data_IF_957366286677
#
_entry.id   IF_957366286677
#
_cell.length_a   1.000
_cell.length_b   1.000
_cell.length_c   1.000
_cell.angle_alpha   90.00
_cell.angle_beta   90.00
_cell.angle_gamma   90.00
#
_symmetry.space_group_name_H-M   'P 1'
#
loop_
_entity.id
_entity.type
_entity.pdbx_description
1 polymer ?
#
# COMPACT_ATOMS: atom_id res chain seq x y z
N UNK A 1 -10.41 -28.69 35.66
CA UNK A 1 -9.96 -27.23 34.98
C UNK A 1 -9.29 -27.24 34.31
N UNK A 2 -9.49 -27.09 32.91
CA UNK A 2 -8.44 -26.62 31.87
C UNK A 2 -8.10 -25.52 32.25
N UNK A 3 -7.02 -24.74 31.98
CA UNK A 3 -6.02 -23.51 32.06
C UNK A 3 -6.86 -22.90 31.00
N UNK A 4 -7.79 -22.01 31.43
CA UNK A 4 -8.89 -20.69 30.86
C UNK A 4 -7.78 -19.54 30.44
N UNK A 5 -6.73 -19.47 31.18
CA UNK A 5 -5.37 -18.43 31.42
C UNK A 5 -4.81 -18.26 30.34
N UNK A 6 -4.18 -19.66 29.97
CA UNK A 6 -3.30 -20.02 28.20
C UNK A 6 -4.08 -19.40 27.47
N UNK A 7 -4.85 -19.63 26.97
CA UNK A 7 -6.17 -19.41 25.54
C UNK A 7 -5.86 -18.02 25.47
N UNK A 8 -6.60 -16.91 26.93
CA UNK A 8 -6.24 -15.84 26.17
C UNK A 8 -5.23 -14.66 26.36
N UNK A 9 -3.95 -15.29 27.19
CA UNK A 9 -2.58 -14.82 27.11
C UNK A 9 -1.56 -14.55 25.52
N UNK A 10 -2.20 -16.10 25.25
CA UNK A 10 -1.85 -16.39 23.75
C UNK A 10 -2.22 -16.16 22.79
N UNK A 11 -4.02 -15.63 22.44
CA UNK A 11 -4.58 -14.76 21.68
C UNK A 11 -4.11 -13.61 21.86
N UNK A 12 -3.72 -12.74 22.59
CA UNK A 12 -3.35 -11.52 22.95
C UNK A 12 -2.05 -11.28 22.69
N UNK A 13 -1.57 -11.96 22.95
CA UNK A 13 0.41 -11.84 22.40
C UNK A 13 0.48 -12.51 20.86
N UNK A 14 -0.77 -13.13 20.37
CA UNK A 14 -0.76 -12.76 18.53
C UNK A 14 -1.04 -12.27 18.15
N UNK A 15 -2.44 -11.19 18.71
CA UNK A 15 -3.15 -10.06 18.22
C UNK A 15 -1.94 -8.97 18.41
N UNK A 16 -1.22 -8.49 19.55
CA UNK A 16 -0.04 -8.03 19.58
C UNK A 16 1.16 -7.78 18.69
N UNK A 17 1.49 -9.36 18.83
CA UNK A 17 2.36 -9.73 17.54
C UNK A 17 2.22 -8.83 16.22
N UNK A 18 0.82 -9.87 15.74
CA UNK A 18 0.02 -9.31 14.30
C UNK A 18 0.03 -7.99 14.36
N UNK A 19 -0.06 -6.87 15.58
CA UNK A 19 -0.16 -5.71 15.15
C UNK A 19 1.24 -4.97 15.35
N UNK A 20 2.38 -5.56 15.95
CA UNK A 20 3.57 -5.01 16.05
C UNK A 20 4.09 -4.91 14.49
N UNK A 21 3.89 -6.83 13.65
CA UNK A 21 4.04 -7.15 12.54
C UNK A 21 3.37 -5.77 11.56
N UNK A 22 2.38 -5.84 11.56
CA UNK A 22 1.32 -4.76 10.84
C UNK A 22 1.93 -3.16 10.67
N UNK A 23 2.56 -3.07 11.95
CA UNK A 23 2.81 -1.71 12.55
C UNK A 23 3.98 -0.96 11.58
N UNK A 24 5.10 -1.92 11.79
CA UNK A 24 6.34 -2.15 10.87
C UNK A 24 6.53 -2.35 9.78
N UNK A 25 5.44 -3.12 9.40
CA UNK A 25 5.14 -2.74 7.80
C UNK A 25 4.68 -1.57 6.99
N UNK A 26 3.75 -1.32 7.62
CA UNK A 26 3.49 0.41 7.32
C UNK A 26 4.51 1.00 7.74
N UNK A 27 5.11 1.01 8.43
CA UNK A 27 6.37 1.57 8.86
C UNK A 27 7.26 1.67 7.69
N UNK A 28 7.69 0.25 7.41
CA UNK A 28 8.67 -0.08 6.39
C UNK A 28 8.19 0.64 5.15
N UNK A 29 6.88 0.86 4.66
CA UNK A 29 6.43 1.09 3.36
C UNK A 29 6.37 3.09 3.39
N UNK A 30 6.07 3.11 5.03
CA UNK A 30 6.06 4.77 4.85
C UNK A 30 7.64 5.52 4.89
N UNK A 31 8.51 4.51 5.70
CA UNK A 31 10.01 4.53 5.09
C UNK A 31 10.78 4.84 3.55
N UNK A 32 10.20 3.68 2.85
CA UNK A 32 10.48 3.64 1.67
C UNK A 32 9.89 4.55 0.47
N UNK A 33 8.48 4.90 0.86
CA UNK A 33 7.83 5.95 0.37
C UNK A 33 8.80 7.66 0.34
N UNK A 34 9.14 7.71 1.56
CA UNK A 34 10.24 8.95 2.02
C UNK A 34 11.38 8.91 1.76
N UNK A 35 12.00 7.98 1.54
CA UNK A 35 13.41 7.52 0.62
C UNK A 35 13.78 7.45 -0.28
N UNK A 36 12.48 7.03 -1.90
CA UNK A 36 12.54 7.31 -2.94
C UNK A 36 12.22 8.54 -3.07
N UNK A 37 11.65 9.29 -2.46
CA UNK A 37 11.47 10.65 -3.26
C UNK A 37 10.97 11.99 -2.18
N UNK A 38 11.45 12.85 -2.28
CA UNK A 38 11.55 14.05 -1.30
C UNK A 38 10.33 14.70 -2.16
N UNK A 39 8.81 15.10 -1.32
CA UNK A 39 7.84 15.80 -1.27
C UNK A 39 7.72 16.62 -1.99
N UNK A 40 6.72 17.03 -2.94
CA UNK A 40 6.94 18.32 -3.64
C UNK A 40 5.41 19.68 -3.15
N UNK A 41 4.83 18.74 -2.21
CA UNK A 41 4.02 19.53 -1.50
C UNK A 41 3.37 18.25 -0.39
N UNK A 42 3.22 18.86 1.15
CA UNK A 42 2.22 18.12 1.93
C UNK A 42 1.31 17.24 1.67
N UNK A 43 0.40 17.75 0.31
CA UNK A 43 -0.57 17.34 0.17
C UNK A 43 -0.09 15.95 -0.66
N UNK A 44 0.29 16.20 -1.47
CA UNK A 44 0.47 15.01 -2.73
C UNK A 44 1.54 14.12 -1.87
N UNK A 45 2.56 14.42 -0.96
CA UNK A 45 2.30 13.27 0.32
C UNK A 45 1.36 12.15 1.23
N UNK A 46 0.35 13.35 1.29
CA UNK A 46 -0.68 12.67 2.05
C UNK A 46 -1.22 11.56 1.68
N UNK A 47 -1.79 12.10 0.46
CA UNK A 47 -2.68 11.58 -0.90
C UNK A 47 -1.28 10.37 -1.25
N UNK A 48 0.00 10.23 -1.72
CA UNK A 48 0.58 9.03 -2.03
C UNK A 48 0.72 8.09 -1.06
N UNK A 49 0.61 8.42 0.24
CA UNK A 49 1.09 7.61 1.75
C UNK A 49 -0.52 6.67 2.16
N UNK A 50 -1.62 7.76 1.83
CA UNK A 50 -3.36 6.44 2.17
C UNK A 50 -3.38 5.96 1.09
N UNK A 51 -2.86 6.07 -0.19
CA UNK A 51 -3.12 4.98 -1.43
C UNK A 51 -2.33 3.94 -1.15
N UNK A 52 -0.69 4.18 -0.84
CA UNK A 52 -0.18 3.18 -0.86
C UNK A 52 -0.36 2.14 0.21
N UNK A 53 -1.03 2.70 1.33
CA UNK A 53 -1.64 1.38 2.42
C UNK A 53 -3.12 1.03 1.91
N UNK A 54 -4.16 1.65 1.23
CA UNK A 54 -5.09 1.38 0.86
C UNK A 54 -4.84 0.45 0.01
N UNK A 55 -3.81 0.44 -1.27
CA UNK A 55 -3.24 -0.35 -2.23
C UNK A 55 -2.86 -1.41 -1.92
N UNK A 56 -2.03 -1.51 -0.43
CA UNK A 56 -1.41 -2.43 -0.18
C UNK A 56 -2.46 -3.34 0.65
N UNK A 57 -3.48 -2.78 0.97
CA UNK A 57 -4.15 -3.78 2.05
C UNK A 57 -5.44 -4.67 1.27
N UNK A 58 -5.84 -3.56 0.01
CA UNK A 58 -6.54 -4.37 -0.71
C UNK A 58 -6.24 -5.10 -1.65
N UNK A 59 -5.24 -4.90 -2.49
CA UNK A 59 -4.42 -5.70 -3.07
C UNK A 59 -3.60 -6.98 -2.85
N UNK A 60 -3.55 -7.16 -1.03
CA UNK A 60 -2.93 -8.14 -0.57
C UNK A 60 -3.98 -8.96 -0.23
N UNK A 61 -4.76 -8.19 0.42
CA UNK A 61 -6.02 -9.18 0.57
C UNK A 61 -6.61 -10.30 -0.36
N UNK A 62 -6.83 -9.10 -1.57
CA UNK A 62 -7.42 -9.66 -2.71
C UNK A 62 -6.35 -10.98 -3.14
N UNK A 63 -5.10 -11.08 -3.58
CA UNK A 63 -4.39 -12.07 -3.34
C UNK A 63 -4.34 -13.61 -2.28
N UNK A 64 -4.66 -13.06 -1.01
CA UNK A 64 -5.20 -13.82 0.31
C UNK A 64 -6.40 -14.06 -0.44
N UNK A 65 -7.26 -14.32 -0.03
CA UNK A 65 -8.45 -14.29 -0.74
C UNK A 65 -9.03 -15.09 -1.91
N UNK A 66 -7.93 -14.78 -2.66
CA UNK A 66 -8.30 -15.55 -4.39
C UNK A 66 -7.82 -16.98 -3.99
N UNK A 67 -6.11 -17.19 -3.95
CA UNK A 67 -5.51 -18.10 -3.39
C UNK A 67 -5.98 -18.82 -2.04
N UNK A 68 -6.56 -18.67 -1.57
CA UNK A 68 -6.76 -19.33 0.07
C UNK A 68 -5.88 -19.52 0.88
N UNK A 69 -4.53 -18.39 0.82
CA UNK A 69 -3.81 -18.15 1.41
C UNK A 69 -3.58 -17.74 2.76
N UNK A 70 -4.59 -18.27 4.07
CA UNK A 70 -5.32 -18.00 4.91
C UNK A 70 -4.56 -18.82 6.10
N UNK A 71 -3.88 -20.21 5.49
CA UNK A 71 -3.12 -20.77 6.24
C UNK A 71 -2.10 -20.75 6.59
N UNK A 72 -1.69 -19.64 5.59
CA UNK A 72 -0.35 -19.47 5.95
C UNK A 72 0.17 -18.61 7.05
N UNK A 73 -1.18 -18.33 8.01
CA UNK A 73 -0.71 -17.21 8.95
C UNK A 73 -0.63 -17.97 10.20
N UNK A 74 -0.34 -19.28 9.55
CA UNK A 74 0.12 -20.22 11.23
C UNK A 74 1.86 -20.52 10.99
N UNK A 75 2.41 -20.17 10.35
CA UNK A 75 3.42 -20.59 9.77
C UNK A 75 4.36 -19.31 10.14
N UNK A 76 5.37 -19.20 10.58
CA UNK A 76 6.26 -17.59 10.50
C UNK A 76 6.96 -17.41 9.08
N UNK A 77 7.09 -18.23 8.07
CA UNK A 77 7.35 -17.92 7.10
C UNK A 77 6.58 -18.05 6.00
N UNK A 78 5.59 -18.51 6.29
CA UNK A 78 4.02 -17.81 5.82
C UNK A 78 3.67 -16.72 6.04
N UNK A 79 3.50 -16.27 7.23
CA UNK A 79 3.29 -14.79 8.09
C UNK A 79 4.38 -13.62 7.14
N UNK A 80 5.66 -13.93 6.76
CA UNK A 80 6.31 -13.18 6.14
C UNK A 80 5.81 -12.85 4.67
N UNK A 81 5.51 -13.63 4.36
CA UNK A 81 5.33 -14.26 2.98
C UNK A 81 3.87 -13.46 2.20
N UNK A 82 2.97 -13.33 3.10
CA UNK A 82 1.85 -12.28 3.29
C UNK A 82 2.25 -10.93 3.84
N UNK A 83 2.69 -10.72 4.60
CA UNK A 83 3.31 -9.46 4.70
C UNK A 83 4.27 -8.75 3.73
N UNK A 84 4.91 -9.63 2.80
CA UNK A 84 5.58 -9.20 1.40
C UNK A 84 4.60 -9.13 0.17
N UNK A 85 3.49 -10.03 0.23
CA UNK A 85 2.13 -9.74 -0.75
C UNK A 85 2.00 -8.25 -0.39
N UNK A 86 1.57 -7.95 0.68
CA UNK A 86 0.75 -6.29 1.12
C UNK A 86 1.88 -5.44 0.69
N UNK A 87 3.21 -5.48 0.94
CA UNK A 87 4.20 -4.76 0.56
C UNK A 87 3.93 -4.41 -0.65
N UNK A 88 4.23 -5.60 -1.37
CA UNK A 88 4.33 -5.40 -3.40
C UNK A 88 3.31 -4.69 -3.90
N UNK A 89 2.07 -4.87 -3.11
CA UNK A 89 1.20 -4.24 -3.71
C UNK A 89 1.25 -2.95 -3.60
N UNK A 90 1.43 -2.62 -2.68
CA UNK A 90 1.41 -0.66 -2.46
C UNK A 90 2.30 0.17 -3.02
N UNK A 91 3.29 -0.73 -3.64
CA UNK A 91 3.80 0.01 -4.43
C UNK A 91 3.85 0.69 -5.59
N UNK A 92 2.73 -0.45 -6.53
CA UNK A 92 2.59 0.34 -7.78
C UNK A 92 0.82 1.28 -7.85
N UNK A 93 0.18 1.27 -6.33
CA UNK A 93 -0.56 2.10 -5.96
C UNK A 93 0.26 3.47 -6.38
N UNK A 94 1.40 3.51 -4.94
CA UNK A 94 2.26 4.89 -5.35
C UNK A 94 2.35 5.42 -5.97
N UNK A 95 3.09 4.49 -7.30
CA UNK A 95 3.77 4.88 -8.49
C UNK A 95 2.61 5.50 -9.51
N UNK A 96 1.20 5.11 -9.48
CA UNK A 96 -0.06 5.12 -10.08
C UNK A 96 -0.32 6.27 -9.75
N UNK A 97 -0.48 7.13 -8.34
CA UNK A 97 -0.73 8.43 -7.57
C UNK A 97 -0.04 9.20 -8.22
N UNK A 98 1.69 9.02 -8.01
CA UNK A 98 2.83 9.97 -8.71
C UNK A 98 2.46 10.19 -10.11
N UNK A 99 2.15 9.20 -10.85
CA UNK A 99 2.28 9.48 -12.20
C UNK A 99 0.86 10.66 -12.43
N UNK A 100 -0.24 10.36 -11.82
CA UNK A 100 -1.35 11.11 -12.00
C UNK A 100 -0.95 12.65 -11.46
N UNK A 101 -0.45 13.15 -10.20
CA UNK A 101 -0.26 14.37 -10.08
C UNK A 101 0.75 14.80 -11.04
N UNK A 102 1.80 14.06 -11.04
CA UNK A 102 3.14 14.68 -12.18
C UNK A 102 2.26 14.89 -13.39
N UNK A 103 1.01 14.41 -13.88
CA UNK A 103 0.37 15.02 -15.56
C UNK A 103 -0.72 16.03 -14.99
N UNK A 104 -1.43 15.97 -13.75
CA UNK A 104 -1.78 17.20 -13.03
C UNK A 104 -0.84 18.15 -13.22
N UNK A 105 -0.04 18.72 -12.78
CA UNK A 105 0.94 19.78 -12.47
C UNK A 105 1.63 20.05 -13.68
N UNK A 106 1.75 19.00 -14.85
CA UNK A 106 2.17 19.39 -16.35
C UNK A 106 1.11 20.00 -16.78
N UNK A 107 -0.32 20.23 -16.39
CA UNK A 107 -1.55 20.75 -17.28
C UNK A 107 -1.87 21.83 -16.39
N UNK A 108 -1.42 22.01 -15.22
CA UNK A 108 -1.45 23.33 -14.46
C UNK A 108 -1.41 24.72 -15.19
N UNK A 109 -2.64 25.22 -15.42
CA UNK A 109 -1.98 27.01 -16.35
C UNK A 109 -2.87 26.55 -17.46
N UNK A 110 -3.26 25.20 -17.98
CA UNK A 110 -3.61 24.91 -19.54
C UNK A 110 -5.06 24.94 -19.21
N UNK A 111 -5.41 25.97 -20.35
CA UNK A 111 -6.99 25.22 -20.01
C UNK A 111 -7.54 23.85 -20.74
N UNK A 112 -8.73 23.04 -20.57
CA UNK A 112 -9.09 22.14 -20.86
C UNK A 112 -9.19 21.47 -22.28
N UNK A 113 -9.29 22.68 -23.19
CA UNK A 113 -9.25 22.27 -24.21
C UNK A 113 -7.76 21.91 -25.14
N UNK A 114 -6.61 23.08 -24.73
CA UNK A 114 -5.47 22.97 -24.84
C UNK A 114 -4.58 21.53 -24.36
N UNK A 115 -5.17 20.73 -23.12
CA UNK A 115 -5.14 19.55 -22.81
C UNK A 115 -5.38 18.38 -23.80
N UNK A 116 -6.90 18.43 -24.01
CA UNK A 116 -7.22 17.70 -25.07
C UNK A 116 -6.84 17.81 -26.57
N UNK A 117 -6.16 18.80 -26.73
CA UNK A 117 -5.15 19.25 -28.00
C UNK A 117 -4.12 18.32 -27.76
N UNK A 118 -3.40 18.58 -27.17
CA UNK A 118 -2.41 17.67 -26.59
C UNK A 118 -2.58 16.16 -26.63
N UNK A 119 -3.43 15.47 -25.84
CA UNK A 119 -3.86 14.20 -26.04
C UNK A 119 -4.54 13.58 -27.56
N UNK A 120 -4.56 14.16 -27.99
CA UNK A 120 -5.28 13.81 -29.46
C UNK A 120 -4.43 14.08 -30.23
N UNK A 121 -3.05 14.98 -30.28
CA UNK A 121 -2.05 14.91 -31.28
C UNK A 121 -0.28 13.81 -30.81
N UNK A 122 -0.64 13.67 -29.06
CA UNK A 122 0.13 12.08 -28.98
C UNK A 122 -0.39 10.78 -29.25
N UNK A 123 -2.41 10.37 -29.44
CA UNK A 123 -3.02 9.75 -30.00
C UNK A 123 -2.67 9.57 -31.68
N UNK A 124 -2.41 10.82 -32.32
CA UNK A 124 -2.20 10.89 -33.83
C UNK A 124 -0.67 10.36 -34.24
N UNK A 125 0.09 10.35 -33.55
CA UNK A 125 1.49 10.17 -33.79
C UNK A 125 1.95 8.37 -33.42
#
# INVERSE_FOLDING_TARGET
MEPVSTGSLTAFLKFYGAAIAVTLAIAAVATVVIMMRFPRSPQEWAVGLICTVVSSLAGGSFIIVRWGLHEWVTDIWGMIALGGFFFVCGLPGWAIVRWTFNFINRQEGKTIVEVMREIKKVKDE
#
